data_IF_469919547556
#
_entry.id   IF_469919547556
#
_cell.length_a   1.000
_cell.length_b   1.000
_cell.length_c   1.000
_cell.angle_alpha   90.00
_cell.angle_beta   90.00
_cell.angle_gamma   90.00
#
_symmetry.space_group_name_H-M   'P 1'
#
loop_
_entity.id
_entity.type
_entity.pdbx_description
1 polymer ?
#
# COMPACT_ATOMS: atom_id res chain seq x y z
N UNK A 1 12.58 2.42 21.98
CA UNK A 1 13.29 3.15 21.54
C UNK A 1 11.54 3.58 20.54
N UNK A 2 11.30 4.64 20.17
CA UNK A 2 10.53 5.37 19.30
C UNK A 2 11.63 6.02 18.14
N UNK A 3 11.74 5.54 17.09
CA UNK A 3 12.61 5.96 16.38
C UNK A 3 12.33 7.06 16.16
N UNK A 4 13.66 8.21 15.87
CA UNK A 4 13.63 9.89 15.59
C UNK A 4 12.82 10.59 14.61
N UNK A 5 11.83 10.03 14.12
CA UNK A 5 10.78 10.82 13.35
C UNK A 5 9.73 10.86 13.75
N UNK A 6 9.05 9.85 14.45
CA UNK A 6 7.75 9.51 15.81
C UNK A 6 8.01 10.75 16.42
N UNK A 7 9.09 10.74 17.30
CA UNK A 7 9.34 11.80 18.22
C UNK A 7 9.68 13.19 17.90
N UNK A 8 10.45 13.58 16.76
CA UNK A 8 10.69 14.78 16.81
C UNK A 8 8.95 15.36 15.89
N UNK A 9 7.67 14.37 15.44
CA UNK A 9 6.87 14.71 15.37
C UNK A 9 5.36 15.34 16.79
N UNK A 10 5.94 14.49 17.54
CA UNK A 10 5.32 14.39 19.00
C UNK A 10 5.68 15.74 19.37
N UNK A 11 7.08 16.10 19.44
CA UNK A 11 7.77 17.24 20.27
C UNK A 11 6.89 18.63 19.31
N UNK A 12 6.95 18.79 17.95
CA UNK A 12 7.13 19.68 17.05
C UNK A 12 5.41 20.39 17.46
N UNK A 13 4.44 19.21 17.34
CA UNK A 13 3.06 19.50 17.67
C UNK A 13 2.48 20.27 18.43
N UNK A 14 2.98 20.65 19.96
CA UNK A 14 2.73 21.33 20.34
C UNK A 14 3.88 22.79 20.64
N UNK A 15 4.54 22.83 20.14
CA UNK A 15 5.42 23.72 19.69
C UNK A 15 5.10 25.13 18.37
N UNK A 16 4.89 24.31 17.30
CA UNK A 16 4.79 24.64 16.00
C UNK A 16 2.77 25.15 16.32
N UNK A 17 2.82 26.26 15.81
CA UNK A 17 1.47 26.76 15.48
C UNK A 17 1.20 26.45 13.58
N UNK A 18 2.32 26.00 13.23
CA UNK A 18 1.92 25.38 11.86
C UNK A 18 1.11 23.90 11.82
N UNK A 19 0.59 23.86 10.71
CA UNK A 19 0.03 22.42 10.33
C UNK A 19 1.01 21.66 9.83
N UNK A 20 0.61 20.70 10.63
CA UNK A 20 2.25 19.12 9.99
C UNK A 20 1.60 18.00 9.44
N UNK A 21 2.39 17.97 8.15
CA UNK A 21 1.81 16.66 7.61
C UNK A 21 2.92 15.58 7.06
N UNK A 22 2.77 14.71 7.75
CA UNK A 22 3.31 13.08 7.80
C UNK A 22 3.23 12.84 6.60
N UNK A 23 4.54 12.99 5.95
CA UNK A 23 4.91 12.38 4.22
C UNK A 23 5.37 11.12 4.24
N UNK A 24 5.68 10.25 5.34
CA UNK A 24 6.24 9.45 5.31
C UNK A 24 7.27 8.96 6.75
N UNK A 25 7.10 8.09 7.70
CA UNK A 25 7.97 7.96 9.06
C UNK A 25 8.30 6.36 9.32
N UNK A 26 9.80 6.20 8.79
CA UNK A 26 10.32 5.29 8.75
C UNK A 26 9.75 3.59 8.30
N UNK A 27 9.11 2.59 9.22
CA UNK A 27 8.13 1.54 8.61
C UNK A 27 7.00 2.00 9.32
N UNK A 28 6.42 2.82 9.95
CA UNK A 28 5.47 3.39 10.62
C UNK A 28 3.53 3.49 9.26
N UNK A 29 4.01 5.24 8.97
CA UNK A 29 2.71 5.59 8.21
C UNK A 29 3.48 6.03 6.84
N UNK A 30 2.54 6.28 6.15
CA UNK A 30 2.77 6.82 4.72
C UNK A 30 1.23 7.08 4.80
N UNK A 31 0.46 8.58 4.79
CA UNK A 31 -0.80 8.58 5.35
C UNK A 31 -0.93 9.34 3.73
N UNK A 32 0.04 10.08 3.17
CA UNK A 32 -0.79 10.57 1.91
C UNK A 32 -0.25 9.74 0.85
N UNK A 33 -0.22 8.62 1.07
CA UNK A 33 0.59 7.44 -0.12
C UNK A 33 -1.05 6.41 0.15
N UNK A 34 -1.29 6.54 1.30
CA UNK A 34 -2.87 6.01 1.34
C UNK A 34 -3.66 6.72 0.65
N UNK A 35 -4.11 7.56 0.89
CA UNK A 35 -4.94 8.48 0.38
C UNK A 35 -5.09 8.68 -0.96
N UNK A 36 -3.85 9.04 -1.76
CA UNK A 36 -4.08 8.54 -3.51
C UNK A 36 -4.50 7.06 -3.81
N UNK A 37 -4.15 6.15 -3.13
CA UNK A 37 -4.21 4.66 -3.46
C UNK A 37 -5.66 4.61 -3.23
N UNK A 38 -6.23 5.02 -2.06
CA UNK A 38 -7.66 5.09 -2.03
C UNK A 38 -8.48 5.85 -2.99
N UNK A 39 -7.82 6.98 -3.21
CA UNK A 39 -8.22 7.98 -4.30
C UNK A 39 -8.48 7.61 -5.92
N UNK A 40 -7.35 6.68 -6.01
CA UNK A 40 -7.46 6.07 -7.46
C UNK A 40 -8.09 4.52 -7.35
N UNK A 41 -8.54 4.17 -6.48
CA UNK A 41 -9.20 3.11 -6.05
C UNK A 41 -10.74 3.76 -6.44
N UNK A 42 -11.23 4.63 -5.84
CA UNK A 42 -12.20 5.35 -5.95
C UNK A 42 -12.53 5.98 -7.69
N UNK A 43 -11.46 6.57 -7.97
CA UNK A 43 -11.78 6.73 -9.66
C UNK A 43 -12.17 5.65 -10.20
N UNK A 44 -11.31 4.58 -10.21
CA UNK A 44 -11.37 3.61 -11.07
C UNK A 44 -12.75 2.49 -10.95
N UNK A 45 -13.14 2.60 -9.63
CA UNK A 45 -13.84 1.66 -9.69
C UNK A 45 -15.42 2.12 -9.08
N UNK A 46 -15.36 4.11 -8.99
CA UNK A 46 -16.53 4.32 -8.27
C UNK A 46 -16.74 4.61 -6.93
N UNK A 47 -16.33 3.43 -6.55
CA UNK A 47 -16.59 3.41 -4.73
C UNK A 47 -15.34 2.49 -4.19
N UNK A 48 -14.83 2.74 -2.79
CA UNK A 48 -14.72 2.27 -2.06
C UNK A 48 -14.98 1.02 -0.92
N UNK A 49 -16.36 1.44 -0.73
CA UNK A 49 -16.90 -0.27 0.48
C UNK A 49 -17.34 -1.36 -0.37
N UNK A 50 -16.82 -1.71 -0.12
CA UNK A 50 -16.94 -3.60 -0.30
C UNK A 50 -16.30 -3.69 -1.49
N UNK A 51 -15.07 -3.45 -1.68
CA UNK A 51 -13.83 -3.58 -2.54
C UNK A 51 -13.11 -4.57 -1.85
N UNK A 52 -12.83 -6.03 -2.69
CA UNK A 52 -11.81 -6.63 -2.05
C UNK A 52 -10.76 -6.31 -2.82
N UNK A 53 -9.81 -6.05 -1.76
CA UNK A 53 -8.49 -5.49 -2.11
C UNK A 53 -7.54 -6.76 -1.34
N UNK A 54 -6.56 -6.99 -2.20
CA UNK A 54 -5.38 -7.59 -2.00
C UNK A 54 -4.18 -6.78 -1.32
N UNK A 55 -3.51 -6.74 -0.77
CA UNK A 55 -2.00 -6.03 -0.85
C UNK A 55 -1.26 -7.29 -0.31
N UNK A 56 -0.31 -7.24 -1.50
CA UNK A 56 0.40 -8.75 -1.43
C UNK A 56 2.39 -7.77 -1.20
N UNK A 57 2.97 -9.03 -0.62
CA UNK A 57 4.43 -8.90 -0.46
C UNK A 57 4.57 -8.82 0.65
N UNK A 58 5.70 -7.71 1.04
CA UNK A 58 6.50 -7.37 2.04
C UNK A 58 5.60 -6.49 2.95
N UNK A 59 4.29 -6.90 3.96
CA UNK A 59 3.51 -6.55 4.90
C UNK A 59 4.23 -5.77 5.98
N UNK A 60 5.46 -6.65 6.92
CA UNK A 60 5.97 -6.15 7.62
C UNK A 60 6.66 -5.37 7.77
N UNK A 61 7.02 -4.96 6.29
CA UNK A 61 8.35 -3.45 6.40
C UNK A 61 7.50 -2.12 5.79
N UNK A 62 6.40 -2.82 5.74
CA UNK A 62 5.60 -1.47 4.65
C UNK A 62 4.93 -0.82 5.11
N UNK A 63 5.11 0.54 5.49
CA UNK A 63 4.03 1.43 6.13
C UNK A 63 3.12 1.95 4.87
N UNK A 64 3.49 1.39 3.73
CA UNK A 64 2.54 1.94 3.06
C UNK A 64 1.28 0.92 3.17
N UNK A 65 1.73 -0.41 3.75
CA UNK A 65 0.39 -1.61 3.60
C UNK A 65 -0.21 -1.25 5.01
N UNK A 66 0.48 -0.74 6.00
CA UNK A 66 0.08 0.11 7.82
C UNK A 66 -1.15 0.74 7.25
N UNK A 67 -0.70 1.95 6.50
CA UNK A 67 -1.57 3.25 6.01
C UNK A 67 -2.94 2.79 5.48
N UNK A 68 -2.56 1.62 4.39
CA UNK A 68 -3.71 1.74 3.66
C UNK A 68 -4.64 0.36 4.25
N UNK A 69 -4.11 -0.52 4.45
CA UNK A 69 -5.06 -1.42 5.78
C UNK A 69 -5.95 -0.12 6.97
N UNK A 70 -5.19 0.88 7.29
CA UNK A 70 -6.11 1.73 8.43
C UNK A 70 -7.33 2.36 7.41
N UNK A 71 -6.79 3.16 6.36
CA UNK A 71 -7.94 3.77 5.54
C UNK A 71 -8.69 2.72 4.51
N UNK A 72 -8.79 1.77 3.98
CA UNK A 72 -9.23 1.09 3.61
C UNK A 72 -10.56 0.41 4.71
N UNK A 73 -9.91 -0.12 5.49
CA UNK A 73 -11.06 -0.67 6.68
C UNK A 73 -11.74 -0.12 6.97
N UNK A 74 -11.73 1.41 7.30
CA UNK A 74 -12.37 2.40 7.46
C UNK A 74 -13.16 3.22 6.92
N UNK A 75 -12.90 2.55 5.70
CA UNK A 75 -14.09 3.11 4.06
C UNK A 75 -14.73 2.16 4.15
N UNK A 76 -14.93 0.61 4.86
CA UNK A 76 -15.23 -0.39 4.21
C UNK A 76 -14.97 -1.32 2.97
N UNK A 77 -14.30 -1.63 3.03
CA UNK A 77 -13.63 -2.43 2.04
C UNK A 77 -12.92 -3.72 2.86
N UNK A 78 -12.61 -4.87 1.83
CA UNK A 78 -12.66 -6.08 2.37
C UNK A 78 -11.47 -6.19 2.24
N UNK A 79 -10.15 -6.29 3.07
CA UNK A 79 -8.69 -6.35 3.12
C UNK A 79 -8.29 -7.88 3.28
N UNK A 80 -7.65 -8.02 2.51
CA UNK A 80 -6.64 -9.64 2.86
C UNK A 80 -5.34 -9.26 2.30
N UNK A 81 -4.77 -9.74 3.74
CA UNK A 81 -3.01 -9.74 3.24
C UNK A 81 -2.31 -10.70 2.83
N UNK A 82 -1.71 -10.76 1.74
CA UNK A 82 -1.08 -12.24 0.90
C UNK A 82 0.57 -11.95 0.68
N UNK A 83 0.84 -12.96 2.21
CA UNK A 83 2.66 -12.85 1.61
C UNK A 83 3.15 -14.21 2.69
N UNK A 84 4.49 -14.37 2.22
CA UNK A 84 5.30 -14.94 3.16
C UNK A 84 4.93 -15.29 4.57
N UNK A 85 5.09 -15.60 5.58
CA UNK A 85 4.30 -15.87 6.97
C UNK A 85 5.85 -15.04 7.71
N UNK A 86 6.99 -14.96 7.11
CA UNK A 86 7.76 -14.25 7.91
C UNK A 86 7.86 -13.04 7.59
N UNK A 87 7.14 -12.26 6.46
CA UNK A 87 6.48 -10.75 6.17
C UNK A 87 5.32 -10.49 6.48
N UNK A 88 4.70 -11.23 7.15
CA UNK A 88 3.00 -11.16 7.54
C UNK A 88 3.36 -10.57 9.36
N UNK A 89 3.30 -9.25 9.64
CA UNK A 89 2.97 -9.04 11.07
C UNK A 89 2.25 -10.04 11.96
N UNK A 90 2.86 -10.39 13.60
CA UNK A 90 2.21 -11.20 14.37
C UNK A 90 0.66 -10.22 14.64
N UNK A 91 -0.17 -10.68 14.87
CA UNK A 91 -1.14 -9.91 15.32
C UNK A 91 -1.91 -9.00 14.91
N UNK A 92 -1.47 -9.08 13.18
CA UNK A 92 -2.43 -7.94 12.04
C UNK A 92 -3.73 -8.34 12.16
N UNK A 93 -4.19 -9.65 11.88
CA UNK A 93 -5.55 -10.02 11.89
C UNK A 93 -6.55 -8.84 12.80
N UNK A 94 -5.67 -8.78 14.15
CA UNK A 94 -6.63 -8.13 14.78
C UNK A 94 -6.79 -6.23 14.28
N UNK A 95 -6.51 -6.00 13.54
CA UNK A 95 -6.67 -4.92 12.24
C UNK A 95 -8.22 -4.99 11.52
N UNK A 96 -8.57 -5.67 11.76
CA UNK A 96 -9.87 -6.63 10.81
C UNK A 96 -9.71 -6.94 9.42
N UNK A 97 -8.47 -7.59 9.43
CA UNK A 97 -8.11 -7.68 7.93
C UNK A 97 -7.81 -9.49 7.65
N UNK A 98 -8.56 -10.19 6.54
CA UNK A 98 -8.24 -11.67 6.23
C UNK A 98 -6.45 -12.23 5.82
N UNK A 99 -5.40 -12.86 6.37
CA UNK A 99 -4.21 -13.19 6.05
C UNK A 99 -4.43 -14.46 5.31
N UNK A 100 -3.82 -14.48 4.28
CA UNK A 100 -3.41 -15.83 3.43
C UNK A 100 -1.93 -15.48 2.97
N UNK A 101 -1.21 -17.45 2.66
CA UNK A 101 0.12 -17.36 2.52
C UNK A 101 -0.06 -18.04 0.91
N UNK A 102 -1.49 -18.44 -0.07
CA UNK A 102 -1.97 -18.80 -1.03
C UNK A 102 -1.87 -17.60 -1.94
N UNK A 103 -1.34 -17.19 -3.07
CA UNK A 103 -1.90 -16.24 -4.07
C UNK A 103 -2.65 -16.32 -4.72
N UNK A 104 -3.10 -17.94 -5.29
CA UNK A 104 -4.38 -17.80 -5.55
C UNK A 104 -5.64 -17.93 -5.02
N UNK A 105 -5.64 -17.71 -3.59
CA UNK A 105 -6.78 -17.09 -2.67
C UNK A 105 -7.37 -15.92 -3.00
N UNK A 106 -6.24 -15.02 -4.08
CA UNK A 106 -6.88 -14.06 -3.88
C UNK A 106 -7.07 -13.31 -5.52
N UNK A 107 -6.06 -13.81 -6.44
CA UNK A 107 -6.31 -13.73 -7.72
C UNK A 107 -7.59 -13.50 -8.67
N UNK A 108 -8.50 -14.37 -7.97
CA UNK A 108 -9.70 -14.68 -8.81
C UNK A 108 -10.64 -13.86 -8.18
N UNK A 109 -10.68 -13.69 -6.64
CA UNK A 109 -11.66 -13.11 -5.74
C UNK A 109 -11.47 -11.39 -5.54
N UNK A 110 -9.83 -11.12 -5.91
CA UNK A 110 -9.98 -9.72 -5.87
C UNK A 110 -10.26 -8.49 -6.88
N UNK A 111 -10.78 -7.45 -6.47
CA UNK A 111 -10.74 -6.52 -7.46
C UNK A 111 -9.80 -5.18 -7.62
N UNK A 112 -8.64 -5.19 -6.81
CA UNK A 112 -7.34 -4.52 -6.76
C UNK A 112 -6.63 -5.42 -6.32
N UNK A 113 -5.38 -5.79 -6.56
CA UNK A 113 -4.22 -6.65 -6.51
C UNK A 113 -3.11 -5.17 -6.16
N UNK A 114 -2.87 -4.72 -4.85
CA UNK A 114 -2.09 -3.76 -4.38
C UNK A 114 -0.33 -4.55 -4.02
N UNK A 115 0.17 -4.42 -5.58
CA UNK A 115 1.80 -5.21 -4.96
C UNK A 115 2.79 -4.67 -3.96
N UNK A 116 3.56 -4.83 -2.89
CA UNK A 116 4.64 -3.74 -2.38
C UNK A 116 5.57 -4.26 -2.87
N UNK A 117 6.56 -3.08 -2.78
CA UNK A 117 8.09 -3.35 -2.81
C UNK A 117 8.54 -4.19 -2.13
N UNK A 118 9.61 -5.17 -2.30
CA UNK A 118 10.56 -5.82 -1.30
C UNK A 118 11.65 -5.42 -1.61
N UNK A 119 11.58 -5.14 0.14
CA UNK A 119 12.50 -4.14 1.10
C UNK A 119 13.55 -4.71 0.83
N UNK A 120 14.98 -4.60 0.27
CA UNK A 120 15.95 -5.40 0.43
C UNK A 120 16.73 -4.96 1.52
N UNK A 121 16.71 -3.79 1.03
CA UNK A 121 17.58 -2.64 2.54
C UNK A 121 16.99 -2.58 3.72
N UNK A 122 16.22 -3.02 4.19
CA UNK A 122 15.48 -3.26 5.51
C UNK A 122 15.41 -4.50 5.73
N UNK A 123 15.53 -5.59 5.07
CA UNK A 123 16.07 -7.19 5.23
C UNK A 123 17.44 -7.20 5.93
N UNK A 124 17.41 -6.66 7.42
CA UNK A 124 19.07 -7.53 7.80
C UNK A 124 19.01 -8.45 7.98
N UNK A 125 17.61 -9.80 8.41
CA UNK A 125 17.42 -10.83 8.06
C UNK A 125 17.23 -11.90 7.68
N UNK A 126 17.46 -13.24 6.91
CA UNK A 126 16.68 -13.61 6.08
C UNK A 126 15.83 -14.04 5.82
N UNK A 127 14.66 -12.99 5.79
CA UNK A 127 13.05 -13.39 6.62
C UNK A 127 12.88 -14.47 4.81
N UNK A 128 13.48 -14.70 3.42
CA UNK A 128 13.28 -15.06 2.85
C UNK A 128 14.55 -15.65 1.84
N UNK A 129 14.04 -17.52 1.62
CA UNK A 129 14.92 -18.06 1.10
C UNK A 129 15.79 -18.07 -0.04
N UNK A 130 14.62 -16.91 -1.04
CA UNK A 130 15.65 -16.31 -2.47
C UNK A 130 14.92 -15.38 -3.00
N UNK A 131 15.13 -14.27 -3.82
CA UNK A 131 14.52 -13.14 -4.38
C UNK A 131 13.57 -13.86 -5.70
N UNK A 132 14.45 -15.12 -5.99
CA UNK A 132 13.88 -15.92 -7.52
C UNK A 132 12.64 -16.63 -6.72
N UNK A 133 12.75 -17.12 -5.72
CA UNK A 133 11.57 -18.13 -5.05
C UNK A 133 10.30 -17.58 -5.12
N UNK A 134 10.88 -16.07 -4.40
CA UNK A 134 9.46 -14.77 -3.60
C UNK A 134 8.88 -14.85 -5.02
N UNK A 135 9.88 -14.23 -6.10
CA UNK A 135 9.15 -14.28 -7.61
C UNK A 135 8.52 -14.68 -8.24
N UNK A 136 8.33 -16.06 -8.11
CA UNK A 136 8.07 -17.47 -8.13
C UNK A 136 6.73 -18.05 -7.82
N UNK A 137 6.78 -17.64 -6.23
CA UNK A 137 5.75 -17.71 -5.70
C UNK A 137 4.16 -16.24 -5.42
N UNK A 138 5.28 -15.45 -5.14
CA UNK A 138 4.17 -13.80 -4.85
C UNK A 138 4.21 -13.05 -6.23
N UNK A 139 5.22 -13.03 -7.18
CA UNK A 139 5.27 -12.34 -8.12
C UNK A 139 4.36 -12.43 -9.15
N UNK A 140 3.70 -11.38 -9.84
CA UNK A 140 2.17 -11.36 -10.69
C UNK A 140 3.16 -11.27 -11.72
N UNK A 141 3.07 -12.16 -12.79
CA UNK A 141 2.90 -11.81 -14.56
C UNK A 141 1.70 -12.12 -15.09
N UNK A 142 1.61 -11.98 -16.52
CA UNK A 142 0.42 -12.34 -17.42
C UNK A 142 0.12 -13.94 -17.07
N UNK A 143 0.36 -15.20 -16.92
CA UNK A 143 -0.33 -15.99 -16.48
C UNK A 143 -1.26 -16.32 -15.17
N UNK A 144 -0.28 -15.90 -14.25
CA UNK A 144 -1.10 -15.26 -13.34
C UNK A 144 -2.03 -14.67 -13.17
N UNK A 145 -2.05 -13.35 -13.84
CA UNK A 145 -3.34 -12.74 -14.33
C UNK A 145 -4.09 -12.82 -15.38
N UNK A 146 -4.76 -14.14 -15.74
CA UNK A 146 -5.09 -15.08 -16.40
C UNK A 146 -5.88 -15.42 -15.06
N UNK A 147 -6.00 -15.08 -14.02
CA UNK A 147 -6.54 -15.94 -13.20
C UNK A 147 -7.51 -15.22 -12.24
N UNK A 148 -7.05 -13.48 -12.62
CA UNK A 148 -7.29 -12.26 -12.21
C UNK A 148 -9.08 -12.15 -12.71
N UNK A 149 -9.51 -11.21 -12.20
CA UNK A 149 -11.07 -10.45 -12.78
C UNK A 149 -10.88 -9.75 -13.53
N UNK A 150 -11.55 -9.97 -15.12
CA UNK A 150 -11.31 -9.24 -15.86
C UNK A 150 -11.41 -7.47 -15.74
N UNK A 151 -11.59 -6.73 -14.75
CA UNK A 151 -11.42 -5.16 -14.38
C UNK A 151 -11.09 -5.55 -13.60
N UNK A 152 -9.63 -6.44 -12.99
CA UNK A 152 -8.70 -6.22 -11.94
C UNK A 152 -8.25 -5.13 -12.18
N UNK A 153 -7.57 -3.86 -10.79
CA UNK A 153 -6.82 -3.05 -11.12
C UNK A 153 -5.03 -3.46 -10.45
N UNK A 154 -4.06 -3.62 -11.32
CA UNK A 154 -2.72 -3.59 -10.48
C UNK A 154 -1.94 -2.22 -9.71
N UNK A 155 -1.92 -2.16 -8.85
CA UNK A 155 -1.90 -0.86 -8.07
C UNK A 155 -0.05 -1.48 -7.26
N UNK A 156 0.84 -0.39 -7.28
CA UNK A 156 2.04 -0.37 -6.77
C UNK A 156 2.85 1.12 -6.37
N UNK A 157 3.12 1.06 -5.04
CA UNK A 157 3.24 2.27 -4.49
C UNK A 157 4.65 2.99 -4.99
N UNK A 158 5.09 2.29 -5.49
CA UNK A 158 6.95 2.71 -6.59
C UNK A 158 7.59 2.58 -5.33
N UNK A 159 9.06 2.60 -5.86
CA UNK A 159 9.62 2.08 -7.29
C UNK A 159 9.21 0.88 -7.22
N UNK A 160 8.99 0.14 -8.63
CA UNK A 160 9.09 -1.25 -8.49
C UNK A 160 10.49 -2.33 -8.84
N UNK A 161 10.54 -3.10 -8.61
CA UNK A 161 11.12 -3.92 -9.01
C UNK A 161 10.39 -4.93 -9.80
N UNK A 162 11.11 -4.56 -11.03
CA UNK A 162 10.38 -5.12 -11.95
C UNK A 162 10.74 -6.65 -12.23
N UNK A 163 10.63 -7.71 -12.30
CA UNK A 163 10.80 -9.42 -12.35
C UNK A 163 10.89 -9.66 -11.32
N UNK A 164 10.30 -9.30 -9.80
CA UNK A 164 9.93 -9.56 -8.58
C UNK A 164 8.71 -9.33 -8.12
N UNK A 165 8.21 -8.51 -7.91
CA UNK A 165 6.71 -8.83 -6.96
C UNK A 165 5.85 -8.31 -8.71
N UNK A 166 6.22 -8.01 -9.91
CA UNK A 166 5.44 -7.71 -10.94
C UNK A 166 6.37 -7.50 -12.31
N UNK A 167 5.75 -8.64 -13.41
CA UNK A 167 6.79 -8.45 -15.00
C UNK A 167 6.58 -7.04 -15.43
N UNK A 168 7.66 -6.48 -16.43
CA UNK A 168 7.44 -5.61 -16.80
C UNK A 168 5.97 -5.66 -17.79
N UNK A 169 5.23 -6.81 -18.82
CA UNK A 169 4.36 -6.47 -19.18
C UNK A 169 3.22 -6.31 -18.31
N UNK A 170 3.19 -7.04 -17.19
CA UNK A 170 2.38 -6.30 -16.08
C UNK A 170 2.20 -5.29 -15.70
N UNK A 171 3.04 -5.02 -15.39
CA UNK A 171 3.26 -3.22 -15.01
C UNK A 171 2.91 -1.75 -15.92
N UNK A 172 3.33 -2.42 -17.53
CA UNK A 172 2.83 -1.10 -18.54
C UNK A 172 1.38 -2.03 -19.10
N UNK A 173 0.93 -2.79 -18.29
CA UNK A 173 -0.18 -3.35 -18.99
C UNK A 173 -1.71 -2.80 -18.67
N UNK A 174 -2.72 -3.30 -19.68
CA UNK A 174 -3.58 -2.63 -19.46
C UNK A 174 -4.36 -2.37 -17.96
N UNK A 175 -4.33 -3.32 -17.27
CA UNK A 175 -4.76 -3.57 -15.75
C UNK A 175 -4.01 -2.63 -14.84
N UNK A 176 -2.71 -2.26 -15.16
CA UNK A 176 -2.08 -1.39 -14.48
C UNK A 176 -2.51 -0.08 -14.35
N UNK A 177 -2.55 0.60 -13.02
CA UNK A 177 -3.16 2.35 -12.69
C UNK A 177 -1.84 2.97 -11.82
N UNK A 178 -0.72 2.05 -12.37
CA UNK A 178 0.31 2.59 -11.28
C UNK A 178 1.33 4.36 -11.76
N UNK A 179 0.58 4.51 -13.28
CA UNK A 179 1.26 5.61 -13.76
C UNK A 179 0.18 6.61 -13.35
N UNK A 180 -1.02 6.23 -12.94
CA UNK A 180 -2.32 7.07 -12.62
C UNK A 180 -1.98 7.58 -11.38
N UNK A 181 -1.73 6.21 -10.26
CA UNK A 181 -1.23 6.93 -8.50
C UNK A 181 -0.15 7.72 -8.65
N UNK A 182 0.51 7.68 -9.63
CA UNK A 182 1.64 9.03 -9.74
C UNK A 182 1.36 10.10 -9.96
N UNK A 183 0.39 10.32 -10.55
CA UNK A 183 -0.63 11.91 -11.62
C UNK A 183 -1.21 11.85 -10.18
N UNK A 184 -2.09 10.80 -9.34
CA UNK A 184 -3.11 11.18 -8.43
C UNK A 184 -2.26 11.91 -7.14
N UNK A 185 -1.22 11.36 -6.80
CA UNK A 185 -0.43 11.54 -6.25
C UNK A 185 0.14 12.93 -5.77
N UNK A 186 0.39 13.47 -7.11
CA UNK A 186 0.47 15.33 -6.91
C UNK A 186 -0.55 15.86 -6.51
N UNK A 187 -2.25 15.36 -7.22
CA UNK A 187 -3.25 15.90 -7.08
C UNK A 187 -3.65 15.93 -5.23
N UNK A 188 -3.64 14.78 -4.77
CA UNK A 188 -3.59 14.98 -3.47
C UNK A 188 -3.17 15.66 -2.69
N UNK A 189 -1.48 15.24 -2.71
CA UNK A 189 -0.86 16.06 -1.95
C UNK A 189 -0.85 18.00 -2.05
N UNK A 190 -1.55 18.11 -3.44
CA UNK A 190 -1.58 18.93 -3.17
C UNK A 190 -3.10 19.93 -2.98
N UNK A 191 -3.83 19.22 -2.82
CA UNK A 191 -5.53 19.26 -2.03
C UNK A 191 -5.08 19.38 -0.32
N UNK A 192 -4.04 18.04 -0.16
CA UNK A 192 -3.74 18.26 1.27
C UNK A 192 -3.22 19.46 1.91
N UNK A 193 -2.15 19.92 1.35
CA UNK A 193 -1.31 21.41 1.44
C UNK A 193 -2.37 22.30 1.42
N UNK A 194 -3.32 22.61 0.60
CA UNK A 194 -4.22 23.70 0.75
C UNK A 194 -5.01 23.85 1.37
N UNK A 195 -5.93 21.70 2.05
CA UNK A 195 -6.87 22.74 3.44
C UNK A 195 -5.76 22.58 4.17
N UNK A 196 -4.54 22.31 4.74
CA UNK A 196 -4.04 22.77 5.77
C UNK A 196 -3.59 23.91 5.92
N UNK A 197 -3.38 24.30 4.63
CA UNK A 197 -2.73 26.30 4.85
C UNK A 197 -3.56 26.89 5.03
N UNK A 198 -5.01 26.79 4.80
CA UNK A 198 -6.24 27.16 5.09
C UNK A 198 -6.06 28.41 6.38
N UNK A 199 -6.44 29.97 6.58
CA UNK A 199 -6.54 30.09 7.65
C UNK A 199 -7.66 29.48 8.60
N UNK A 200 -6.83 28.99 9.88
CA UNK A 200 -7.75 29.08 10.77
C UNK A 200 -8.20 30.25 11.39
N UNK A 201 -9.81 30.54 10.70
CA UNK A 201 -10.69 31.77 11.48
C UNK A 201 -10.59 31.35 12.82
N UNK A 202 -9.76 32.38 14.13
CA UNK A 202 -9.84 32.20 14.91
C UNK A 202 -11.54 32.28 15.24
N UNK A 203 -12.55 31.82 16.15
CA UNK A 203 -13.57 31.62 16.61
C UNK A 203 -13.12 32.52 18.33
#
# INVERSE_FOLDING_TARGET
>A
RLDGVTGVQTCALPILQASIINAGDGCHAHPTQALLDIFTMKERKGRVQGLKVAIIGDILHSRVARSNIWGLTKLGADVTLCGPTTLIPVGIRNLGVKVTHDLNDVLGTSDVLMLLRLQKERQQDKFLPSIREYARVFGINKEKLKKAKKDVLIMHPGPTNRGVELTADVADGEYSVILEQVTNGVAVRMAVMYLMSGKKTAE
#
